data_IF_968155751569
#
_entry.id   IF_968155751569
#
_cell.length_a   1.000
_cell.length_b   1.000
_cell.length_c   1.000
_cell.angle_alpha   90.00
_cell.angle_beta   90.00
_cell.angle_gamma   90.00
#
_symmetry.space_group_name_H-M   'P 1'
#
loop_
_entity.id
_entity.type
_entity.pdbx_description
1 polymer ?
#
# COMPACT_ATOMS: atom_id res chain seq x y z
N UNK A 1 -54.73 3.37 51.95
CA UNK A 1 -53.53 2.98 52.77
C UNK A 1 -53.07 3.46 51.73
N UNK A 2 -51.37 3.99 51.70
CA UNK A 2 -50.30 3.74 52.17
C UNK A 2 -49.46 2.58 51.47
N UNK A 3 -48.63 2.67 50.66
CA UNK A 3 -47.26 3.17 50.96
C UNK A 3 -46.65 3.54 49.58
N UNK A 4 -46.49 4.83 49.25
CA UNK A 4 -45.01 5.83 49.62
C UNK A 4 -43.87 4.83 49.00
N UNK A 5 -43.17 5.24 47.88
CA UNK A 5 -42.30 5.85 47.52
C UNK A 5 -40.59 5.76 47.94
N UNK A 6 -40.33 5.03 47.47
CA UNK A 6 -38.48 5.38 46.89
C UNK A 6 -37.61 5.03 46.29
N UNK A 7 -37.37 5.83 45.24
CA UNK A 7 -36.01 6.03 44.30
C UNK A 7 -35.44 6.62 45.56
N UNK A 8 -34.27 5.88 44.99
CA UNK A 8 -32.55 6.69 45.64
C UNK A 8 -31.80 6.94 43.98
N UNK A 9 -31.69 8.26 43.96
CA UNK A 9 -30.66 8.97 43.22
C UNK A 9 -29.30 9.09 43.08
N UNK A 10 -28.49 8.79 42.62
CA UNK A 10 -27.03 8.56 42.31
C UNK A 10 -26.10 9.33 43.20
N UNK A 11 -24.87 9.28 43.20
CA UNK A 11 -23.71 9.97 42.66
C UNK A 11 -22.37 8.97 42.26
N UNK A 12 -21.71 8.87 41.21
CA UNK A 12 -20.93 8.77 40.47
C UNK A 12 -19.88 9.58 41.46
N UNK A 13 -17.87 8.86 41.22
CA UNK A 13 -17.75 9.01 39.34
C UNK A 13 -16.17 7.66 39.79
N UNK A 14 -15.33 7.51 39.09
CA UNK A 14 -13.94 7.25 39.17
C UNK A 14 -13.97 5.73 39.06
N UNK A 15 -12.87 5.16 38.17
CA UNK A 15 -11.41 5.72 37.19
C UNK A 15 -10.66 4.15 36.63
N UNK A 16 -10.84 4.27 35.77
CA UNK A 16 -9.73 3.61 34.85
C UNK A 16 -9.41 4.09 32.86
N UNK A 17 -8.99 5.47 33.46
CA UNK A 17 -8.09 6.00 32.41
C UNK A 17 -6.64 5.17 32.21
N UNK A 18 -6.77 4.04 31.15
CA UNK A 18 -4.98 4.49 29.82
C UNK A 18 -5.54 2.68 29.73
N UNK A 19 -6.51 2.86 28.63
CA UNK A 19 -5.91 2.13 27.16
C UNK A 19 -6.26 3.32 25.92
N UNK A 20 -4.94 4.53 26.00
CA UNK A 20 -4.64 5.01 25.11
C UNK A 20 -3.86 4.95 24.02
N UNK A 21 -4.36 3.58 23.70
CA UNK A 21 -4.51 3.35 22.34
C UNK A 21 -5.10 3.89 21.59
N UNK A 22 -4.31 5.21 21.43
CA UNK A 22 -4.44 6.88 20.70
C UNK A 22 -5.24 6.38 19.49
N UNK A 23 -6.80 6.86 19.62
CA UNK A 23 -7.65 7.21 18.57
C UNK A 23 -7.04 7.89 17.71
N UNK A 24 -6.45 7.45 16.67
CA UNK A 24 -6.16 8.77 15.74
C UNK A 24 -7.27 8.72 15.03
N UNK A 25 -7.69 9.62 15.68
CA UNK A 25 -8.89 10.80 14.85
C UNK A 25 -8.90 10.90 13.51
N UNK A 26 -9.49 9.88 12.68
CA UNK A 26 -9.84 10.04 11.55
C UNK A 26 -10.20 11.79 11.47
N UNK A 27 -9.16 12.65 11.10
CA UNK A 27 -9.33 13.70 11.24
C UNK A 27 -10.21 13.84 9.55
N UNK A 28 -11.42 14.80 9.54
CA UNK A 28 -11.60 14.33 7.41
C UNK A 28 -10.69 14.81 6.55
N UNK A 29 -9.75 13.90 6.14
CA UNK A 29 -8.74 14.23 5.74
C UNK A 29 -9.21 14.68 4.19
N UNK A 30 -9.13 16.11 4.51
CA UNK A 30 -9.23 17.10 3.00
C UNK A 30 -8.45 16.28 1.68
N UNK A 31 -8.81 16.59 0.59
CA UNK A 31 -8.23 16.03 -0.77
C UNK A 31 -6.73 15.94 -0.57
N UNK A 32 -6.42 17.05 0.08
CA UNK A 32 -4.82 17.55 -0.03
C UNK A 32 -4.24 16.85 1.01
N UNK A 33 -4.61 16.25 2.02
CA UNK A 33 -4.42 15.06 2.95
C UNK A 33 -3.93 13.68 2.32
N UNK A 34 -5.00 13.36 1.68
CA UNK A 34 -4.57 12.08 1.20
C UNK A 34 -4.05 12.38 0.17
N UNK A 35 -4.08 13.51 -1.18
CA UNK A 35 -3.03 13.42 -1.87
C UNK A 35 -1.79 13.38 -1.60
N UNK A 36 -1.32 13.99 -0.51
CA UNK A 36 0.25 14.54 -0.10
C UNK A 36 0.43 13.28 0.30
N UNK A 37 -0.45 12.24 1.33
CA UNK A 37 -0.11 11.29 2.12
C UNK A 37 0.31 9.86 0.91
N UNK A 38 -1.22 9.58 -0.19
CA UNK A 38 -0.65 8.86 -0.81
C UNK A 38 0.77 9.42 -1.90
N UNK A 39 1.02 10.33 -2.06
CA UNK A 39 2.13 10.82 -3.27
C UNK A 39 3.46 10.44 -2.31
N UNK A 40 3.38 10.69 -0.90
CA UNK A 40 4.96 10.84 -0.63
C UNK A 40 5.25 9.47 -0.24
N UNK A 41 4.00 8.71 0.43
CA UNK A 41 4.09 6.78 0.35
C UNK A 41 4.47 6.27 -0.85
N UNK A 42 4.03 6.68 -2.11
CA UNK A 42 4.29 6.35 -3.32
C UNK A 42 5.90 6.14 -3.78
N UNK A 43 5.80 7.15 -3.73
CA UNK A 43 7.27 8.30 -4.26
C UNK A 43 8.24 7.20 -3.28
N UNK A 44 8.26 7.55 -1.66
CA UNK A 44 9.41 6.79 -1.05
C UNK A 44 9.21 5.29 -1.17
N UNK A 45 8.12 4.65 -1.23
CA UNK A 45 8.00 3.15 -1.72
C UNK A 45 9.03 2.70 -3.22
N UNK A 46 9.11 3.91 -4.40
CA UNK A 46 9.08 3.71 -5.61
C UNK A 46 10.78 4.63 -5.55
N UNK A 47 10.97 5.26 -4.78
CA UNK A 47 12.16 6.14 -5.13
C UNK A 47 13.19 5.03 -5.01
N UNK A 48 14.20 5.31 -6.12
CA UNK A 48 15.59 4.32 -6.13
C UNK A 48 15.06 2.80 -7.17
N UNK A 49 13.53 2.45 -7.58
CA UNK A 49 13.83 1.85 -7.95
C UNK A 49 14.97 1.72 -9.31
N UNK A 50 15.12 -0.20 -9.71
CA UNK A 50 16.13 -0.07 -10.74
C UNK A 50 15.41 0.66 -12.55
N UNK A 51 14.51 0.63 -12.13
CA UNK A 51 13.61 1.11 -13.50
C UNK A 51 13.85 2.29 -13.91
N UNK A 52 13.99 3.00 -12.87
CA UNK A 52 13.91 4.64 -12.20
C UNK A 52 15.61 5.28 -12.40
N UNK A 53 16.68 4.31 -12.50
CA UNK A 53 17.76 4.16 -12.63
C UNK A 53 18.33 3.83 -14.14
N UNK A 54 17.52 2.38 -14.74
CA UNK A 54 17.38 2.46 -16.06
C UNK A 54 17.53 3.99 -16.71
N UNK A 55 15.94 4.41 -16.74
CA UNK A 55 15.00 5.06 -17.64
C UNK A 55 16.00 6.62 -17.45
N UNK A 56 16.83 6.78 -16.41
CA UNK A 56 17.77 7.82 -16.49
C UNK A 56 19.07 7.65 -16.61
N UNK A 57 20.02 6.45 -17.03
CA UNK A 57 20.91 6.09 -17.70
C UNK A 57 20.80 6.50 -19.21
N UNK A 58 19.57 5.36 -19.81
CA UNK A 58 19.01 5.70 -20.81
C UNK A 58 19.07 7.46 -21.44
N UNK A 59 18.30 8.23 -20.60
CA UNK A 59 18.28 9.29 -21.08
C UNK A 59 19.26 10.28 -21.05
N UNK A 60 20.23 9.50 -19.79
CA UNK A 60 21.56 10.34 -20.36
C UNK A 60 22.66 10.09 -20.84
N UNK A 61 22.36 8.70 -21.55
CA UNK A 61 22.76 8.18 -22.94
C UNK A 61 22.41 8.57 -24.80
N UNK A 62 21.32 8.81 -24.49
CA UNK A 62 20.59 9.18 -25.29
C UNK A 62 20.88 10.77 -26.03
N UNK A 63 20.97 11.56 -24.54
CA UNK A 63 20.60 13.08 -24.94
C UNK A 63 19.07 13.50 -25.44
N UNK A 64 18.10 12.75 -25.36
CA UNK A 64 17.02 12.79 -25.97
C UNK A 64 15.79 12.53 -24.81
N UNK A 65 15.46 13.36 -24.09
CA UNK A 65 15.03 12.93 -22.61
C UNK A 65 13.05 13.16 -22.68
N UNK A 66 13.07 13.57 -23.72
CA UNK A 66 11.69 13.75 -23.95
C UNK A 66 11.00 12.07 -24.67
N UNK A 67 12.27 11.25 -25.85
CA UNK A 67 12.09 10.26 -26.45
C UNK A 67 12.09 8.96 -25.30
N UNK A 68 13.25 9.14 -24.59
CA UNK A 68 13.19 8.28 -23.76
C UNK A 68 12.19 8.21 -22.39
N UNK A 69 11.80 9.26 -22.27
CA UNK A 69 10.11 9.55 -21.16
C UNK A 69 8.51 9.01 -21.79
N UNK A 70 8.73 9.16 -23.24
CA UNK A 70 7.37 8.34 -24.14
C UNK A 70 7.74 6.97 -24.14
N UNK A 71 9.12 6.76 -24.67
CA UNK A 71 9.51 5.02 -24.63
C UNK A 71 8.98 4.57 -23.25
N UNK A 72 9.43 5.06 -22.41
CA UNK A 72 9.00 4.54 -20.83
C UNK A 72 7.60 4.25 -20.57
N UNK A 73 7.01 5.29 -20.89
CA UNK A 73 5.82 5.48 -20.34
C UNK A 73 4.77 4.58 -21.05
N UNK A 74 5.40 4.45 -22.87
CA UNK A 74 4.33 3.41 -23.88
C UNK A 74 4.81 1.89 -23.13
N UNK A 75 6.07 1.60 -22.73
CA UNK A 75 6.51 0.36 -21.64
C UNK A 75 6.07 -0.18 -20.62
N UNK A 76 5.91 0.78 -19.56
CA UNK A 76 4.65 1.01 -18.46
C UNK A 76 3.32 0.61 -19.05
N UNK A 77 3.00 1.17 -19.46
CA UNK A 77 1.55 1.22 -20.14
C UNK A 77 1.06 0.20 -20.52
N UNK A 78 1.87 -0.82 -21.46
CA UNK A 78 2.65 -2.02 -22.25
C UNK A 78 1.79 -3.08 -21.27
N UNK A 79 3.37 -2.97 -20.37
CA UNK A 79 3.44 -3.90 -18.93
C UNK A 79 2.30 -3.99 -18.40
N UNK A 80 1.59 -2.96 -18.30
CA UNK A 80 0.62 -2.70 -16.73
C UNK A 80 -0.57 -3.38 -17.69
N UNK A 81 -1.08 -3.13 -19.18
CA UNK A 81 -1.77 -3.58 -19.67
C UNK A 81 -2.08 -5.19 -19.70
N UNK A 82 -0.53 -5.89 -20.20
CA UNK A 82 -0.41 -7.09 -20.35
C UNK A 82 -0.75 -8.09 -18.27
N UNK A 83 -0.25 -6.85 -17.57
CA UNK A 83 -0.39 -7.71 -16.51
C UNK A 83 -1.86 -7.23 -16.11
N UNK A 84 -2.48 -6.80 -16.59
CA UNK A 84 -4.07 -6.15 -16.05
C UNK A 84 -4.72 -7.27 -16.77
N UNK A 85 -5.00 -8.02 -17.64
CA UNK A 85 -5.16 -8.86 -18.72
C UNK A 85 -5.03 -10.11 -18.48
N UNK A 86 -3.65 -10.22 -17.94
CA UNK A 86 -3.46 -11.69 -17.18
C UNK A 86 -4.07 -12.00 -16.12
N UNK A 87 -3.76 -11.43 -14.81
CA UNK A 87 -4.16 -11.12 -13.38
C UNK A 87 -5.84 -11.24 -14.16
N UNK A 88 -6.64 -10.32 -15.00
CA UNK A 88 -8.32 -10.54 -14.96
C UNK A 88 -8.63 -12.04 -15.40
N UNK A 89 -7.86 -12.69 -16.18
CA UNK A 89 -7.85 -14.18 -16.97
C UNK A 89 -7.78 -15.21 -16.06
N UNK A 90 -6.55 -14.85 -14.83
CA UNK A 90 -6.66 -16.05 -13.98
C UNK A 90 -7.42 -15.80 -12.75
N UNK A 91 -7.99 -14.23 -12.48
CA UNK A 91 -9.10 -14.54 -11.42
C UNK A 91 -10.50 -14.95 -11.55
N UNK A 92 -10.89 -15.48 -13.26
CA UNK A 92 -11.75 -15.33 -13.65
C UNK A 92 -11.34 -17.31 -13.47
N UNK A 93 -10.56 -17.94 -13.22
CA UNK A 93 -9.93 -19.82 -13.25
C UNK A 93 -9.99 -20.02 -12.32
N UNK A 94 -9.32 -19.05 -11.07
CA UNK A 94 -8.74 -19.53 -9.68
C UNK A 94 -9.04 -19.06 -8.97
N UNK A 95 -9.80 -20.02 -7.28
CA UNK A 95 -10.30 -19.43 -6.49
C UNK A 95 -9.56 -18.46 -5.46
N UNK A 96 -10.37 -17.26 -5.27
CA UNK A 96 -9.47 -15.97 -4.48
C UNK A 96 -8.57 -16.41 -3.30
N UNK A 97 -9.01 -17.08 -2.71
CA UNK A 97 -8.18 -18.11 -1.37
C UNK A 97 -6.55 -18.48 -2.26
N UNK A 98 -6.56 -19.18 -3.39
CA UNK A 98 -5.33 -20.02 -4.33
C UNK A 98 -4.28 -18.71 -4.61
N UNK A 99 -5.65 -17.51 -5.02
CA UNK A 99 -4.39 -16.33 -5.38
C UNK A 99 -3.22 -15.75 -4.32
N UNK A 100 -4.54 -15.60 -3.19
CA UNK A 100 -4.20 -14.87 -2.07
C UNK A 100 -2.58 -16.00 -1.59
N UNK A 101 -3.04 -17.03 -1.30
CA UNK A 101 -1.70 -18.34 -1.11
C UNK A 101 -0.29 -18.20 -2.45
N UNK A 102 -0.78 -17.66 -3.36
CA UNK A 102 -0.38 -17.76 -4.70
C UNK A 102 0.86 -16.76 -4.45
N UNK A 103 0.13 -15.36 -4.07
CA UNK A 103 0.81 -14.39 -3.88
C UNK A 103 1.88 -14.20 -2.88
N UNK A 104 1.63 -14.77 -1.71
CA UNK A 104 2.41 -15.37 -0.39
C UNK A 104 3.52 -15.63 -0.99
N UNK A 105 3.13 -17.02 -1.77
CA UNK A 105 4.22 -18.09 -1.93
C UNK A 105 5.49 -17.63 -2.65
N UNK A 106 4.95 -16.87 -4.19
CA UNK A 106 5.90 -16.01 -5.10
C UNK A 106 6.45 -15.14 -4.34
N UNK A 107 5.93 -14.31 -3.53
CA UNK A 107 6.79 -13.23 -2.89
C UNK A 107 7.62 -13.42 -2.08
N UNK A 108 7.39 -14.39 -1.04
CA UNK A 108 8.71 -15.30 -0.20
C UNK A 108 9.41 -16.13 -1.28
N UNK A 109 9.20 -16.82 -2.26
CA UNK A 109 10.34 -16.87 -2.70
C UNK A 109 11.16 -16.29 -3.29
N UNK A 110 10.51 -15.22 -4.07
CA UNK A 110 11.15 -14.12 -4.66
C UNK A 110 12.11 -13.57 -3.45
N UNK A 111 12.09 -13.17 -2.21
CA UNK A 111 12.59 -12.69 -1.47
C UNK A 111 13.58 -13.66 -1.14
N UNK A 112 13.58 -14.76 -0.82
CA UNK A 112 14.39 -16.32 -0.60
C UNK A 112 15.59 -15.77 -1.76
N UNK A 113 15.16 -15.80 -2.62
CA UNK A 113 15.93 -15.91 -4.35
C UNK A 113 16.99 -14.63 -3.75
N UNK A 114 16.40 -13.29 -3.59
CA UNK A 114 17.20 -12.26 -3.95
C UNK A 114 17.93 -12.12 -2.30
N UNK A 115 17.51 -12.91 -1.19
CA UNK A 115 18.24 -13.10 -0.14
C UNK A 115 19.65 -13.86 -0.01
N UNK A 116 19.33 -14.80 -0.98
CA UNK A 116 20.45 -15.91 -1.72
C UNK A 116 21.75 -14.94 -2.50
N UNK A 117 21.20 -13.78 -3.69
CA UNK A 117 21.89 -13.24 -4.80
C UNK A 117 22.69 -12.30 -3.22
N UNK A 118 22.25 -11.88 -2.36
CA UNK A 118 23.33 -10.90 -1.73
C UNK A 118 24.24 -11.37 -0.55
N UNK A 119 23.65 -12.30 -0.48
CA UNK A 119 24.39 -13.40 0.78
C UNK A 119 25.80 -14.29 -0.34
N UNK A 120 25.45 -13.95 -1.75
CA UNK A 120 26.67 -15.05 -2.73
C UNK A 120 27.68 -13.55 -3.14
N UNK A 121 27.17 -12.26 -2.96
CA UNK A 121 28.10 -10.98 -3.50
C UNK A 121 29.00 -10.88 -2.16
#
# INVERSE_FOLDING_TARGET
>A
MKTDSQNPVDPSPQGESSTQFSSTRKLPQGFWATFTTTFATIVLAEMGDKTQLATLLISAESGQPWIVFCGAAIALIATSLIGVLLGWWLAKRVSPQAMDMAAGIILLFVSILLLGDVVQM
#
